data_IF_608400839525
#
_entry.id   IF_608400839525
#
_cell.length_a   1.000
_cell.length_b   1.000
_cell.length_c   1.000
_cell.angle_alpha   90.00
_cell.angle_beta   90.00
_cell.angle_gamma   90.00
#
_symmetry.space_group_name_H-M   'P 1'
#
loop_
_entity.id
_entity.type
_entity.pdbx_description
1 polymer ?
#
# COMPACT_ATOMS: atom_id res chain seq x y z
N UNK A 1 -9.57 -4.37 -8.13
CA UNK A 1 -10.12 -3.96 -9.35
C UNK A 1 -9.20 -2.23 -9.02
N UNK A 2 -7.78 -2.96 -10.38
CA UNK A 2 -7.14 -1.67 -10.95
C UNK A 2 -8.02 -0.56 -11.56
N UNK A 3 -7.62 0.22 -11.34
CA UNK A 3 -8.24 1.79 -11.70
C UNK A 3 -7.72 1.74 -13.15
N UNK A 4 -8.73 1.48 -14.28
CA UNK A 4 -8.45 1.87 -15.46
C UNK A 4 -8.28 3.08 -16.14
N UNK A 5 -8.59 4.22 -15.49
CA UNK A 5 -7.70 5.50 -15.79
C UNK A 5 -6.31 5.46 -15.17
N UNK A 6 -5.71 5.17 -14.55
CA UNK A 6 -4.27 4.68 -13.78
C UNK A 6 -3.87 4.15 -15.18
N UNK A 7 -4.34 2.65 -15.59
CA UNK A 7 -3.50 2.26 -16.31
C UNK A 7 -3.37 3.21 -18.15
N UNK A 8 -4.58 3.83 -18.24
CA UNK A 8 -4.67 4.62 -19.43
C UNK A 8 -3.88 5.86 -19.16
N UNK A 9 -3.38 6.36 -18.09
CA UNK A 9 -2.51 7.25 -18.11
C UNK A 9 -0.85 6.78 -17.69
N UNK A 10 -0.74 5.44 -17.51
CA UNK A 10 0.01 5.29 -17.37
C UNK A 10 1.09 5.16 -18.71
N UNK A 11 0.19 4.43 -19.77
CA UNK A 11 0.18 3.57 -21.28
C UNK A 11 0.48 5.04 -22.00
N UNK A 12 0.05 6.61 -22.05
CA UNK A 12 0.23 7.21 -22.16
C UNK A 12 1.59 8.38 -21.63
N UNK A 13 2.39 7.63 -20.68
CA UNK A 13 3.78 7.98 -20.19
C UNK A 13 3.65 8.57 -18.59
N UNK A 14 2.67 8.40 -18.08
CA UNK A 14 2.61 9.17 -16.60
C UNK A 14 2.71 8.53 -15.41
N UNK A 15 3.68 8.97 -15.12
CA UNK A 15 4.64 7.95 -13.81
C UNK A 15 3.50 7.83 -13.23
N UNK A 16 3.15 6.64 -12.57
CA UNK A 16 1.98 6.16 -11.36
C UNK A 16 2.45 4.82 -11.07
N UNK A 17 2.01 4.85 -9.59
CA UNK A 17 2.02 4.16 -8.89
C UNK A 17 0.70 3.22 -7.85
N UNK A 18 0.87 2.38 -7.50
CA UNK A 18 -0.51 1.92 -7.14
C UNK A 18 -0.49 1.62 -5.85
N UNK A 19 -0.81 2.29 -4.83
CA UNK A 19 -0.89 2.06 -3.35
C UNK A 19 -1.47 0.61 -2.94
N UNK A 20 -1.16 -0.17 -1.34
CA UNK A 20 -1.53 -0.81 -0.93
C UNK A 20 -2.77 -0.15 0.10
N UNK A 21 -4.07 -0.29 -0.20
CA UNK A 21 -4.58 0.34 0.65
C UNK A 21 -4.85 -0.85 2.19
N UNK A 22 -4.33 0.17 3.22
CA UNK A 22 -4.29 -0.56 4.72
C UNK A 22 -5.02 0.66 5.39
N UNK A 23 -5.97 -0.62 6.11
CA UNK A 23 -6.15 -1.50 6.52
C UNK A 23 -6.21 -2.68 5.66
N UNK A 24 -7.25 -3.16 4.77
CA UNK A 24 -7.39 -4.23 4.01
C UNK A 24 -6.16 -4.77 3.43
N UNK A 25 -5.59 -4.46 3.07
CA UNK A 25 -3.92 -4.89 2.60
C UNK A 25 -2.91 -5.79 3.61
N UNK A 26 -3.52 -5.52 4.97
CA UNK A 26 -2.75 -6.47 6.19
C UNK A 26 -2.87 -7.82 6.15
N UNK A 27 -3.87 -8.47 5.02
CA UNK A 27 -3.86 -9.39 4.49
C UNK A 27 -3.23 -9.76 3.39
N UNK A 28 -2.17 -10.57 3.18
CA UNK A 28 -0.87 -10.61 2.39
C UNK A 28 -1.25 -11.45 1.58
N UNK A 29 -2.32 -12.59 1.92
CA UNK A 29 -2.56 -13.60 0.72
C UNK A 29 -3.76 -13.18 0.12
N UNK A 30 -4.49 -12.15 0.02
CA UNK A 30 -5.27 -11.27 -0.79
C UNK A 30 -4.78 -10.20 -1.67
N UNK A 31 -3.55 -10.17 -1.39
CA UNK A 31 -2.62 -9.10 -2.31
C UNK A 31 -2.45 -9.98 -3.42
N UNK A 32 -1.44 -11.19 -2.88
CA UNK A 32 -1.04 -11.97 -3.91
C UNK A 32 -1.94 -12.72 -4.77
N UNK A 33 -3.37 -12.91 -4.21
CA UNK A 33 -4.23 -13.38 -5.14
C UNK A 33 -4.94 -12.55 -6.21
N UNK A 34 -4.77 -11.17 -5.82
CA UNK A 34 -5.15 -10.32 -6.88
C UNK A 34 -3.91 -10.44 -7.86
N UNK A 35 -2.88 -9.92 -7.42
CA UNK A 35 -1.57 -9.73 -8.26
C UNK A 35 -1.38 -10.75 -9.55
N UNK A 36 -2.30 -12.45 -9.03
CA UNK A 36 -1.78 -13.31 -9.92
C UNK A 36 -2.96 -13.57 -10.96
N UNK A 37 -4.17 -12.78 -10.58
CA UNK A 37 -5.61 -12.37 -11.06
C UNK A 37 -4.90 -10.97 -12.22
N UNK A 38 -4.04 -10.97 -12.05
CA UNK A 38 -3.65 -9.36 -13.33
C UNK A 38 -2.64 -10.42 -14.23
N UNK A 39 -3.72 -9.71 -15.73
CA UNK A 39 -2.95 -10.41 -16.90
C UNK A 39 -1.46 -9.81 -17.25
N UNK A 40 -0.91 -8.57 -16.19
CA UNK A 40 0.33 -8.20 -16.40
C UNK A 40 1.55 -7.97 -14.92
N UNK A 41 2.64 -8.37 -14.73
CA UNK A 41 3.97 -7.92 -13.96
C UNK A 41 3.39 -6.48 -13.27
N UNK A 42 3.43 -6.35 -12.07
CA UNK A 42 3.57 -5.21 -10.45
C UNK A 42 4.76 -5.71 -9.96
N UNK A 43 5.54 -4.75 -9.69
CA UNK A 43 6.66 -4.97 -9.11
C UNK A 43 6.75 -4.17 -7.64
N UNK A 44 7.13 -5.25 -6.45
CA UNK A 44 7.09 -4.16 -5.01
C UNK A 44 7.93 -3.00 -5.72
N UNK A 45 7.52 -2.04 -4.90
CA UNK A 45 8.28 -0.82 -4.15
C UNK A 45 7.88 -0.50 -3.16
N UNK A 46 9.23 -0.94 -2.25
CA UNK A 46 9.08 -0.34 -0.48
C UNK A 46 9.73 0.82 -0.46
N UNK A 47 8.94 1.70 0.11
CA UNK A 47 9.54 3.15 0.46
C UNK A 47 9.41 3.14 2.37
N UNK A 48 10.87 3.51 2.62
CA UNK A 48 10.97 3.84 4.24
C UNK A 48 9.79 4.59 4.45
N UNK A 49 9.30 4.97 4.90
CA UNK A 49 8.44 5.55 6.01
C UNK A 49 8.93 5.90 7.78
N UNK A 50 10.21 4.97 8.25
CA UNK A 50 10.88 4.75 9.48
C UNK A 50 10.98 6.28 10.42
N UNK A 51 11.13 7.38 9.27
CA UNK A 51 11.16 8.81 10.26
C UNK A 51 10.03 9.58 10.01
N UNK A 52 8.90 9.59 9.49
CA UNK A 52 7.54 9.68 9.21
C UNK A 52 6.21 8.66 9.95
N UNK A 53 6.54 7.65 10.34
CA UNK A 53 5.71 6.71 10.82
C UNK A 53 4.52 7.63 11.81
N UNK A 54 4.91 8.18 13.03
CA UNK A 54 4.83 9.22 14.11
C UNK A 54 3.87 9.98 13.41
N UNK A 55 3.97 10.42 12.06
CA UNK A 55 3.75 11.31 11.61
C UNK A 55 2.18 11.21 10.58
N UNK A 56 2.53 9.90 9.91
CA UNK A 56 1.15 9.75 9.39
C UNK A 56 0.32 8.32 10.40
N UNK A 57 0.52 8.26 11.46
CA UNK A 57 0.15 7.85 12.19
C UNK A 57 -0.95 9.06 13.18
N UNK A 58 -0.45 10.28 13.27
CA UNK A 58 -1.59 11.39 13.37
C UNK A 58 -2.26 12.02 12.92
N UNK A 59 -1.79 11.75 11.11
CA UNK A 59 -3.04 12.17 10.30
C UNK A 59 -3.37 11.32 10.03
N UNK A 60 -3.85 9.80 10.49
CA UNK A 60 -5.25 8.92 10.39
C UNK A 60 -5.97 9.05 11.51
N UNK A 61 -5.44 8.94 12.39
CA UNK A 61 -6.49 9.31 14.12
C UNK A 61 -6.84 11.03 13.89
N UNK A 62 -6.60 11.75 13.11
CA UNK A 62 -7.03 12.75 12.78
C UNK A 62 -9.01 12.49 12.13
N UNK A 63 -9.10 11.51 11.27
CA UNK A 63 -9.76 10.85 10.79
C UNK A 63 -11.13 9.94 11.97
N UNK A 64 -10.96 10.33 12.64
CA UNK A 64 -11.74 9.65 14.00
C UNK A 64 -13.26 9.08 14.00
N UNK A 65 -13.68 9.47 12.75
CA UNK A 65 -14.92 8.74 11.96
C UNK A 65 -15.03 7.98 11.65
N UNK A 66 -13.61 7.08 10.90
CA UNK A 66 -13.66 6.16 10.08
C UNK A 66 -12.66 4.99 11.37
N UNK A 67 -12.14 5.38 12.56
CA UNK A 67 -11.22 4.90 13.16
C UNK A 67 -12.16 3.18 13.76
N UNK A 68 -12.91 3.72 14.05
CA UNK A 68 -14.00 2.45 15.18
C UNK A 68 -14.45 1.99 13.83
N UNK A 69 -14.60 2.23 12.58
CA UNK A 69 -15.38 1.02 11.20
C UNK A 69 -13.69 0.61 10.27
N UNK A 70 -12.75 1.15 10.92
CA UNK A 70 -11.72 0.22 9.99
C UNK A 70 -11.36 -0.23 10.72
N UNK A 71 -10.70 -0.28 11.93
CA UNK A 71 -9.86 -0.55 12.62
C UNK A 71 -10.52 -1.28 13.72
N UNK A 72 -11.67 -0.94 14.11
CA UNK A 72 -12.52 -2.14 15.10
C UNK A 72 -12.54 -2.81 16.06
N UNK A 73 -12.00 -3.95 16.89
CA UNK A 73 -11.69 -4.01 18.08
C UNK A 73 -10.03 -3.81 18.42
N UNK A 74 -9.16 -3.54 17.25
CA UNK A 74 -7.55 -3.75 17.40
C UNK A 74 -7.34 -1.58 17.08
N UNK A 75 -6.31 -1.53 18.44
CA UNK A 75 -6.14 -0.12 17.94
C UNK A 75 -5.49 0.01 16.62
N UNK A 76 -5.66 1.30 15.82
CA UNK A 76 -4.80 1.63 15.18
C UNK A 76 -3.62 1.66 14.83
N UNK A 77 -3.23 2.16 16.06
CA UNK A 77 -1.15 2.53 15.88
C UNK A 77 -0.78 1.01 15.82
N UNK A 78 -1.12 0.27 16.53
CA UNK A 78 -0.93 -0.91 16.29
C UNK A 78 -0.74 -1.92 14.99
N UNK A 79 -1.97 -2.04 14.83
CA UNK A 79 -2.26 -2.33 13.12
C UNK A 79 -1.57 -1.79 12.31
N UNK A 80 -1.35 -0.52 11.89
CA UNK A 80 -0.71 0.04 10.87
C UNK A 80 1.28 0.15 11.25
N UNK A 81 1.27 -0.19 12.48
CA UNK A 81 2.52 0.04 12.52
C UNK A 81 3.54 -1.56 12.75
N UNK A 82 2.18 -2.42 12.76
CA UNK A 82 2.77 -4.10 12.43
C UNK A 82 2.74 -4.17 10.99
N UNK A 83 2.13 -4.17 10.22
CA UNK A 83 1.61 -3.75 8.68
C UNK A 83 3.11 -3.01 8.06
N UNK A 84 3.69 -1.62 8.67
CA UNK A 84 4.57 -1.40 8.71
C UNK A 84 6.29 -1.55 8.86
N UNK A 85 6.22 -2.39 9.78
CA UNK A 85 7.34 -3.58 10.15
C UNK A 85 7.11 -4.88 9.20
N UNK A 86 6.00 -5.20 9.04
CA UNK A 86 5.94 -6.59 8.10
C UNK A 86 6.36 -6.34 6.17
N UNK A 87 5.95 -5.18 6.04
CA UNK A 87 6.61 -4.44 4.61
C UNK A 87 8.08 -4.45 4.91
N UNK A 88 8.86 -3.79 6.34
CA UNK A 88 9.74 -3.43 5.94
C UNK A 88 10.87 -4.48 6.28
N UNK A 89 10.25 -5.93 6.87
CA UNK A 89 11.07 -7.29 7.17
C UNK A 89 11.95 -7.14 7.96
N UNK A 90 12.29 -6.02 8.70
CA UNK A 90 13.00 -5.47 9.32
C UNK A 90 12.81 -5.04 10.35
N UNK A 91 13.02 -5.94 11.69
CA UNK A 91 12.59 -4.53 13.25
C UNK A 91 12.97 -3.53 13.69
N UNK A 92 11.95 -2.84 13.89
CA UNK A 92 12.65 -1.34 14.42
C UNK A 92 12.47 -0.38 12.92
N UNK A 93 12.47 -0.69 11.71
CA UNK A 93 12.23 -0.02 10.63
C UNK A 93 10.51 -0.54 10.06
N UNK A 94 10.57 0.71 9.14
CA UNK A 94 8.99 0.77 8.75
C UNK A 94 8.81 1.39 7.49
N UNK A 95 8.14 0.72 6.81
CA UNK A 95 7.69 1.17 5.56
C UNK A 95 6.42 0.68 4.76
N UNK A 96 6.06 1.66 3.52
CA UNK A 96 5.01 1.08 2.64
C UNK A 96 5.16 0.69 1.21
N UNK A 97 4.55 -0.21 0.92
CA UNK A 97 4.23 -1.01 -0.43
C UNK A 97 3.37 0.05 -1.68
N UNK A 98 4.31 0.11 -2.73
CA UNK A 98 3.80 0.30 -3.52
C UNK A 98 4.09 -0.63 -4.44
N UNK A 99 2.96 -0.78 -6.13
CA UNK A 99 3.17 -1.23 -6.60
C UNK A 99 3.17 -0.59 -8.04
N UNK A 100 4.46 -0.97 -8.66
CA UNK A 100 4.40 -0.08 -10.09
C UNK A 100 4.70 -1.07 -11.51
N UNK A 101 3.87 -0.57 -12.44
CA UNK A 101 3.73 -1.31 -13.38
C UNK A 101 5.24 -1.11 -14.12
N UNK A 102 5.84 -1.98 -15.07
CA UNK A 102 7.45 -1.87 -15.45
C UNK A 102 6.55 -0.58 -17.19
N UNK A 103 7.14 0.23 -17.12
CA UNK A 103 7.00 0.99 -19.28
C UNK A 103 6.94 -0.19 -19.99
N UNK A 104 5.39 0.31 -20.61
CA UNK A 104 5.35 -0.86 -21.90
C UNK A 104 6.06 -0.45 -22.62
N UNK A 105 7.28 -1.57 -23.06
CA UNK A 105 8.27 -1.29 -24.00
C UNK A 105 7.52 -1.45 -25.24
N UNK A 106 8.01 -0.57 -26.06
CA UNK A 106 7.39 -0.65 -27.50
C UNK A 106 7.98 -1.16 -28.34
N UNK A 107 7.93 -2.36 -28.68
CA UNK A 107 8.79 -3.18 -29.99
C UNK A 107 8.63 -2.76 -30.98
#
# INVERSE_FOLDING_TARGET
WICAEGLAAHARGASIVWYEDAPYAVQYTLVQQRLDDLDEPFEPHIVSITTTLDRKLAAIAAYESQIGKLFRDRPMPEVMTDYAETVAGTPGHYAELLWMRPPTTDH
#
